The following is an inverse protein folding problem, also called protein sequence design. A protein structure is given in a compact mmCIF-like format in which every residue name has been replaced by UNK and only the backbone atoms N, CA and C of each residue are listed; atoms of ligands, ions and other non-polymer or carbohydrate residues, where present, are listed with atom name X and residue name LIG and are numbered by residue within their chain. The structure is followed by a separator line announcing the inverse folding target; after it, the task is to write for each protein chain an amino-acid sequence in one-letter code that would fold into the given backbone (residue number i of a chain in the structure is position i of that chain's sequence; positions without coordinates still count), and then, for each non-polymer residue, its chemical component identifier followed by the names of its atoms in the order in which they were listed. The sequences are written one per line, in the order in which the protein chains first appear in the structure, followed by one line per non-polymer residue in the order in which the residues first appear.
data_IF_262268915724
#
_entry.id   IF_262268915724
#
_cell.length_a   1.000
_cell.length_b   1.000
_cell.length_c   1.000
_cell.angle_alpha   90.00
_cell.angle_beta   90.00
_cell.angle_gamma   90.00
#
_symmetry.space_group_name_H-M   'P 1'
#
loop_
_entity.id
_entity.type
_entity.pdbx_description
1 polymer ?
#
# COMPACT_ATOMS: atom_id res chain seq x y z
N UNK A 1 -3.38 -46.91 16.78
CA UNK A 1 -3.86 -45.91 16.04
C UNK A 1 -3.65 -44.70 16.82
N UNK A 2 -1.93 -43.79 16.87
CA UNK A 2 -1.90 -42.34 17.29
C UNK A 2 -2.04 -41.45 16.65
N UNK A 3 -2.98 -40.72 16.90
CA UNK A 3 -3.85 -38.97 16.69
C UNK A 3 -2.19 -38.26 17.15
N UNK A 4 -2.11 -37.61 16.19
CA UNK A 4 -0.81 -36.26 16.46
C UNK A 4 -1.55 -35.15 17.05
N UNK A 5 -1.32 -34.57 17.44
CA UNK A 5 -2.28 -33.08 18.14
C UNK A 5 -2.00 -31.89 16.33
N UNK A 6 -2.49 -31.46 15.95
CA UNK A 6 -2.29 -30.77 14.70
C UNK A 6 -1.95 -29.27 15.34
N UNK A 7 -1.05 -29.07 15.56
CA UNK A 7 -0.33 -27.68 16.08
C UNK A 7 -0.92 -26.80 15.26
N UNK A 8 -2.02 -25.84 15.39
CA UNK A 8 -2.47 -25.07 14.95
C UNK A 8 -2.00 -23.80 14.83
N UNK A 9 -0.80 -23.10 14.41
CA UNK A 9 -0.33 -21.95 14.58
C UNK A 9 -0.77 -20.93 13.95
N UNK A 10 -1.70 -20.45 14.69
CA UNK A 10 -2.33 -19.16 13.93
C UNK A 10 -1.20 -17.83 13.35
N UNK A 11 -1.07 -18.40 12.17
CA UNK A 11 0.62 -16.86 11.86
C UNK A 11 -0.43 -15.82 11.41
N UNK A 12 -1.26 -15.15 11.98
CA UNK A 12 -1.92 -13.89 12.68
C UNK A 12 -1.39 -13.11 13.22
N UNK A 13 -0.29 -13.22 13.53
CA UNK A 13 0.13 -11.49 13.88
C UNK A 13 0.35 -10.75 12.74
N UNK A 14 -0.92 -9.75 12.70
CA UNK A 14 -0.70 -8.56 11.79
C UNK A 14 0.09 -7.94 12.26
N UNK A 15 0.93 -7.78 13.70
CA UNK A 15 1.90 -6.69 13.49
C UNK A 15 3.20 -6.91 13.22
N UNK A 16 3.95 -7.84 12.71
CA UNK A 16 4.74 -8.85 11.67
C UNK A 16 5.54 -9.26 10.81
N UNK A 17 3.70 -8.28 9.50
CA UNK A 17 4.10 -7.91 8.49
C UNK A 17 4.20 -6.70 7.90
N UNK A 18 5.46 -6.54 7.34
CA UNK A 18 5.50 -5.20 6.75
C UNK A 18 4.87 -4.77 5.83
N UNK A 19 4.17 -3.81 6.11
CA UNK A 19 2.95 -2.91 5.38
C UNK A 19 3.23 -3.41 3.57
N UNK A 20 2.55 -4.32 2.94
CA UNK A 20 3.03 -4.63 1.57
C UNK A 20 2.01 -3.53 0.92
N UNK A 21 2.51 -2.56 0.86
CA UNK A 21 2.35 -1.46 0.45
C UNK A 21 2.31 -1.26 -0.91
N UNK A 22 1.40 -1.03 -1.85
CA UNK A 22 1.23 -0.27 -3.35
C UNK A 22 1.61 1.00 -3.85
N UNK A 23 1.56 1.49 -2.38
CA UNK A 23 1.56 3.24 -2.48
C UNK A 23 2.04 3.64 -1.55
N UNK A 24 3.00 4.71 -1.28
CA UNK A 24 3.33 5.11 -0.07
C UNK A 24 3.64 6.88 -0.09
N UNK A 25 3.95 7.47 0.64
CA UNK A 25 3.77 9.22 0.47
C UNK A 25 5.58 9.18 0.19
N UNK A 26 5.34 9.88 -0.54
CA UNK A 26 6.64 10.96 -1.16
C UNK A 26 7.19 11.76 -0.37
N UNK A 27 8.33 12.72 -0.45
CA UNK A 27 8.81 13.88 0.48
C UNK A 27 7.48 15.26 0.02
N UNK A 28 7.00 15.25 -0.71
CA UNK A 28 6.24 16.24 -1.54
C UNK A 28 4.60 15.99 -0.91
N UNK A 29 4.78 15.38 -0.45
CA UNK A 29 3.16 14.53 -0.08
C UNK A 29 2.69 14.09 -1.31
N UNK A 30 3.03 13.87 -2.51
CA UNK A 30 2.21 12.98 -3.67
C UNK A 30 2.39 11.28 -2.88
N UNK A 31 1.18 10.60 -3.61
CA UNK A 31 1.56 9.40 -3.97
C UNK A 31 2.27 9.13 -4.70
N UNK A 32 3.56 7.98 -4.25
CA UNK A 32 4.32 7.04 -4.94
C UNK A 32 4.06 5.93 -4.69
N UNK A 33 4.45 4.98 -6.22
CA UNK A 33 4.52 3.45 -6.28
C UNK A 33 5.30 2.92 -5.28
N UNK A 34 5.20 1.52 -4.82
CA UNK A 34 6.35 1.23 -4.09
C UNK A 34 7.61 0.09 -4.67
N UNK A 35 7.65 0.24 -5.84
CA UNK A 35 8.14 -0.60 -6.62
C UNK A 35 8.91 -0.09 -7.36
N UNK A 36 8.84 1.59 -8.03
CA UNK A 36 9.51 2.43 -9.01
C UNK A 36 10.01 3.86 -7.90
N UNK A 37 9.30 3.91 -6.90
CA UNK A 37 9.26 5.08 -6.53
C UNK A 37 9.25 6.59 -7.13
N UNK A 38 8.41 6.42 -8.39
CA UNK A 38 7.73 7.25 -9.30
C UNK A 38 6.13 7.80 -8.44
N UNK A 39 5.88 9.29 -8.71
CA UNK A 39 5.03 9.85 -8.39
C UNK A 39 4.05 9.02 -9.54
N UNK A 40 2.82 8.95 -8.33
CA UNK A 40 1.64 8.23 -9.21
C UNK A 40 0.54 9.78 -9.85
N UNK A 41 -0.10 9.27 -11.11
CA UNK A 41 -1.18 10.12 -11.39
C UNK A 41 -2.38 10.18 -11.08
N UNK A 42 -3.01 10.98 -10.61
CA UNK A 42 -4.47 10.49 -10.38
C UNK A 42 -5.44 11.10 -11.87
N UNK A 43 -6.02 9.79 -12.08
CA UNK A 43 -6.95 9.14 -13.41
C UNK A 43 -8.07 9.81 -13.06
N UNK A 44 -8.60 9.81 -11.71
CA UNK A 44 -10.27 10.06 -11.11
C UNK A 44 -10.99 9.27 -10.14
N UNK A 45 -11.90 9.65 -10.01
CA UNK A 45 -12.52 8.55 -9.51
C UNK A 45 -13.52 7.51 -9.60
N UNK A 46 -13.79 6.53 -9.43
CA UNK A 46 -14.57 5.15 -9.74
C UNK A 46 -15.83 4.89 -8.52
N UNK A 47 -17.13 5.10 -9.64
CA UNK A 47 -18.02 4.75 -8.73
C UNK A 47 -18.40 5.54 -7.31
N UNK A 48 -17.68 6.85 -7.46
CA UNK A 48 -17.62 7.74 -6.52
C UNK A 48 -16.70 8.03 -5.09
N UNK A 49 -16.56 6.73 -5.34
CA UNK A 49 -15.39 6.03 -3.80
C UNK A 49 -13.99 5.42 -3.80
N UNK A 50 -14.17 5.10 -5.09
CA UNK A 50 -12.57 4.77 -5.16
C UNK A 50 -11.73 6.19 -5.79
N UNK A 51 -10.38 5.96 -5.88
CA UNK A 51 -9.93 7.41 -6.30
C UNK A 51 -8.59 6.13 -6.96
N UNK A 52 -8.96 6.26 -8.75
CA UNK A 52 -7.95 5.54 -9.36
C UNK A 52 -6.97 6.45 -9.73
N UNK A 53 -5.40 6.07 -9.94
CA UNK A 53 -4.23 6.27 -9.95
C UNK A 53 -2.83 5.40 -11.06
N UNK A 54 -2.40 6.19 -11.60
CA UNK A 54 -1.64 5.62 -12.72
C UNK A 54 -0.16 5.50 -13.00
N UNK A 55 0.76 4.77 -12.73
CA UNK A 55 1.76 4.62 -12.67
C UNK A 55 2.55 4.46 -13.96
N UNK A 56 2.92 5.78 -14.46
CA UNK A 56 3.30 6.17 -15.92
C UNK A 56 5.16 4.53 -16.13
N UNK A 57 5.79 4.59 -15.24
CA UNK A 57 6.85 3.57 -15.05
C UNK A 57 6.53 2.50 -15.31
N UNK A 58 5.58 2.05 -14.34
CA UNK A 58 5.38 0.06 -13.96
C UNK A 58 3.98 -0.02 -15.11
N UNK A 59 3.12 0.78 -15.98
CA UNK A 59 2.58 0.83 -16.16
C UNK A 59 0.77 0.58 -15.94
N UNK A 60 0.88 0.56 -14.46
CA UNK A 60 0.13 0.08 -14.25
C UNK A 60 -1.67 0.97 -13.33
N UNK A 61 -2.52 0.38 -12.94
CA UNK A 61 -3.23 1.32 -12.78
C UNK A 61 -3.66 0.75 -11.04
N UNK A 62 -3.35 1.76 -9.61
CA UNK A 62 -3.87 1.25 -8.91
C UNK A 62 -5.21 2.42 -7.94
N UNK A 63 -5.85 1.18 -7.77
CA UNK A 63 -7.51 2.09 -7.47
C UNK A 63 -7.47 1.57 -5.86
N UNK A 64 -7.38 2.96 -5.27
CA UNK A 64 -7.36 3.16 -3.82
C UNK A 64 -8.61 3.65 -3.57
N UNK A 65 -8.92 3.20 -1.94
CA UNK A 65 -10.26 3.74 -1.22
C UNK A 65 -9.30 5.10 -0.40
N UNK A 66 -10.12 6.07 -1.00
CA UNK A 66 -9.81 7.58 0.35
C UNK A 66 -9.68 6.97 1.27
N UNK A 67 -10.14 6.08 2.23
CA UNK A 67 -9.70 6.02 3.75
C UNK A 67 -7.97 5.08 3.67
N UNK A 68 -7.84 4.57 2.94
CA UNK A 68 -6.46 4.20 2.52
C UNK A 68 -5.20 5.22 2.34
N UNK A 69 -5.67 6.07 1.44
CA UNK A 69 -4.89 7.61 1.52
C UNK A 69 -4.62 8.18 2.66
N UNK A 70 -5.87 8.51 3.35
CA UNK A 70 -5.75 9.08 4.67
C UNK A 70 -4.85 8.16 6.20
N UNK A 71 -4.70 7.08 5.90
CA UNK A 71 -4.09 6.09 6.59
C UNK A 71 -2.22 5.83 6.60
N UNK A 72 -2.09 6.12 5.39
CA UNK A 72 -0.77 6.36 4.59
C UNK A 72 0.19 7.34 5.25
N UNK A 73 1.23 6.39 6.02
CA UNK A 73 2.21 7.25 6.96
C UNK A 73 2.61 9.06 6.44
N UNK A 74 2.77 9.90 7.03
CA UNK A 74 3.47 11.14 6.60
C UNK A 74 4.56 10.42 6.10
N UNK A 75 5.67 11.22 5.27
CA UNK A 75 6.41 11.26 4.69
C UNK A 75 7.46 11.39 5.90
N UNK A 76 8.28 10.83 6.41
CA UNK A 76 9.50 11.35 7.39
C UNK A 76 10.63 11.88 7.43
N UNK A 77 11.70 12.26 7.61
CA UNK A 77 12.94 13.03 7.25
C UNK A 77 13.88 11.65 6.91
N UNK A 78 13.57 10.90 7.14
CA UNK A 78 14.43 9.56 6.92
C UNK A 78 14.01 9.67 5.06
N UNK A 79 13.25 9.49 4.70
CA UNK A 79 12.46 9.52 3.62
C UNK A 79 12.98 10.63 2.00
N UNK A 80 13.83 11.36 2.81
CA UNK A 80 14.51 12.72 2.28
C UNK A 80 15.52 12.36 1.87
N UNK A 81 16.44 11.27 2.47
CA UNK A 81 17.62 11.02 1.73
C UNK A 81 18.28 10.26 0.82
#
# INVERSE_FOLDING_TARGET
MATLPIDRTLTTSRDAMPPVATVHRGPDGSLQHTRCARRLEFMGARAGFELDFYCYTCCEHITLNPYVVRRLPEPTDADVR
#
